data_IF_484007657065
#
_entry.id   IF_484007657065
#
_cell.length_a   1.000
_cell.length_b   1.000
_cell.length_c   1.000
_cell.angle_alpha   90.00
_cell.angle_beta   90.00
_cell.angle_gamma   90.00
#
_symmetry.space_group_name_H-M   'P 1'
#
loop_
_entity.id
_entity.type
_entity.pdbx_description
1 polymer ?
#
# COMPACT_ATOMS: atom_id res chain seq x y z
N UNK A 1 0.93 5.80 -12.94
CA UNK A 1 1.62 5.50 -11.81
C UNK A 1 0.23 5.55 -10.42
N UNK A 2 0.26 4.63 -9.40
CA UNK A 2 -1.04 4.38 -9.17
C UNK A 2 -0.87 5.84 -7.36
N UNK A 3 0.10 6.28 -7.56
CA UNK A 3 0.29 7.37 -6.75
C UNK A 3 -1.02 8.31 -7.37
N UNK A 4 -0.72 8.63 -8.18
CA UNK A 4 -1.72 9.67 -9.34
C UNK A 4 -3.00 9.63 -9.37
N UNK A 5 -3.79 8.70 -8.48
CA UNK A 5 -5.61 8.40 -8.80
C UNK A 5 -5.82 8.88 -7.30
N UNK A 6 -5.12 8.40 -6.41
CA UNK A 6 -5.83 9.58 -4.94
C UNK A 6 -6.12 10.33 -4.42
N UNK A 7 -6.89 11.07 -4.07
CA UNK A 7 -7.48 12.28 -3.59
C UNK A 7 -6.38 13.31 -3.55
N UNK A 8 -5.93 14.69 -4.37
CA UNK A 8 -4.62 15.15 -4.34
C UNK A 8 -4.02 15.74 -2.63
N UNK A 9 -5.01 16.42 -1.97
CA UNK A 9 -4.40 16.53 -0.84
C UNK A 9 -3.49 15.11 0.17
N UNK A 10 -4.44 13.89 -0.21
CA UNK A 10 -3.73 12.42 0.96
C UNK A 10 -2.19 12.60 0.26
N UNK A 11 -2.13 12.11 -1.28
CA UNK A 11 -1.17 11.88 -2.11
C UNK A 11 0.20 11.58 -1.56
N UNK A 12 0.79 12.75 -1.00
CA UNK A 12 1.85 13.02 -0.42
C UNK A 12 2.16 12.65 0.67
N UNK A 13 1.34 12.25 1.68
CA UNK A 13 1.35 11.76 3.14
C UNK A 13 1.04 10.94 3.01
N UNK A 14 0.08 9.96 2.46
CA UNK A 14 -0.04 8.64 2.04
C UNK A 14 1.49 7.98 1.26
N UNK A 15 2.04 8.72 0.28
CA UNK A 15 3.04 8.31 -0.67
C UNK A 15 4.09 7.64 0.33
N UNK A 16 4.33 8.93 1.33
CA UNK A 16 5.47 9.31 2.20
C UNK A 16 5.41 8.04 3.44
N UNK A 17 3.97 7.34 3.83
CA UNK A 17 3.96 6.67 5.35
C UNK A 17 4.25 5.40 4.75
N UNK A 18 3.50 5.14 3.16
CA UNK A 18 3.43 3.60 2.50
C UNK A 18 4.95 3.47 2.35
N UNK A 19 5.72 4.02 1.66
CA UNK A 19 7.11 4.13 1.38
C UNK A 19 8.38 4.12 2.20
N UNK A 20 7.79 4.39 3.66
CA UNK A 20 7.84 4.10 5.27
C UNK A 20 8.05 2.90 5.66
N UNK A 21 6.49 2.40 5.54
CA UNK A 21 6.80 1.02 5.52
C UNK A 21 6.88 0.24 5.47
N UNK A 22 6.82 0.25 3.68
CA UNK A 22 7.07 -1.18 3.00
C UNK A 22 8.49 -1.08 3.21
N UNK A 23 9.60 -0.14 3.63
CA UNK A 23 10.95 -0.82 3.72
C UNK A 23 10.73 -1.34 5.44
N UNK A 24 10.05 -1.11 6.26
CA UNK A 24 9.79 -1.63 7.69
C UNK A 24 9.53 -2.88 7.52
N UNK A 25 8.33 -3.60 6.51
CA UNK A 25 7.79 -4.33 6.12
C UNK A 25 9.10 -5.55 5.46
N UNK A 26 9.82 -5.13 4.41
CA UNK A 26 10.75 -5.12 3.60
C UNK A 26 12.04 -5.82 4.98
N UNK A 27 12.07 -5.30 5.92
CA UNK A 27 13.45 -5.81 7.04
C UNK A 27 12.70 -6.31 7.57
N UNK A 28 11.11 -6.34 8.03
CA UNK A 28 10.57 -7.59 8.95
C UNK A 28 10.38 -8.66 8.59
N UNK A 29 10.30 -8.96 7.09
CA UNK A 29 11.11 -10.18 6.35
C UNK A 29 12.36 -10.54 6.18
N UNK A 30 13.47 -9.98 6.32
CA UNK A 30 14.67 -10.10 6.76
C UNK A 30 15.53 -9.74 4.90
N UNK A 31 14.16 -8.91 4.27
CA UNK A 31 14.69 -8.98 2.54
C UNK A 31 15.67 -7.49 2.35
N UNK A 32 16.43 -7.57 1.59
CA UNK A 32 17.41 -6.08 1.55
C UNK A 32 16.10 -5.49 -0.14
N UNK A 33 15.72 -5.94 -0.48
CA UNK A 33 14.45 -5.82 -1.49
C UNK A 33 12.73 -5.43 -1.04
N UNK A 34 12.25 -4.22 -1.17
CA UNK A 34 11.31 -4.13 -1.14
C UNK A 34 10.10 -4.91 -2.44
N UNK A 35 9.03 -5.70 -2.17
CA UNK A 35 8.19 -6.20 -2.82
C UNK A 35 6.54 -5.77 -3.26
N UNK A 36 6.31 -6.50 -3.63
CA UNK A 36 4.53 -5.46 -4.10
C UNK A 36 4.05 -5.57 -2.50
N UNK A 37 4.30 -7.35 -1.91
CA UNK A 37 3.59 -7.33 -0.92
C UNK A 37 4.12 -6.34 0.22
N UNK A 38 5.24 -6.02 0.19
CA UNK A 38 5.63 -5.02 1.65
C UNK A 38 4.94 -3.68 0.92
N UNK A 39 4.33 -3.16 0.07
CA UNK A 39 3.73 -1.90 -0.48
C UNK A 39 2.28 -2.44 -0.19
N UNK A 40 1.77 -3.43 -0.41
CA UNK A 40 0.44 -3.48 -0.16
C UNK A 40 0.01 -3.70 1.03
N UNK A 41 1.09 -4.34 2.25
CA UNK A 41 0.40 -4.38 3.56
C UNK A 41 0.76 -2.94 4.11
N UNK A 42 1.90 -2.17 3.56
CA UNK A 42 2.05 -0.55 3.96
C UNK A 42 0.80 -0.02 4.13
N UNK A 43 -0.03 -0.07 2.71
CA UNK A 43 -0.96 0.83 2.63
C UNK A 43 -2.26 0.12 3.48
N UNK A 44 -2.70 -1.19 3.99
CA UNK A 44 -3.81 -1.41 4.64
C UNK A 44 -3.44 -1.19 6.22
N UNK A 45 -2.10 -1.33 6.51
CA UNK A 45 -1.60 -0.81 7.60
C UNK A 45 -2.01 0.76 8.39
N UNK A 46 -1.86 1.39 7.54
CA UNK A 46 -1.14 3.05 7.77
C UNK A 46 -2.56 4.35 7.19
N UNK A 47 -3.41 3.41 6.76
CA UNK A 47 -4.29 4.26 5.55
C UNK A 47 -5.65 3.80 6.69
N UNK A 48 -6.32 4.97 7.19
CA UNK A 48 -7.72 4.50 7.62
C UNK A 48 -9.05 3.59 6.78
N UNK A 49 -9.60 2.69 7.69
CA UNK A 49 -10.16 1.49 7.03
C UNK A 49 -11.10 2.18 6.14
N UNK A 50 -11.51 3.62 6.32
CA UNK A 50 -12.41 4.13 5.68
C UNK A 50 -12.24 4.55 4.02
N UNK A 51 -10.58 4.49 3.53
CA UNK A 51 -10.16 4.37 2.39
C UNK A 51 -9.65 3.35 1.59
N UNK A 52 -10.21 2.28 2.55
CA UNK A 52 -9.50 0.87 1.79
C UNK A 52 -10.09 0.48 0.63
N UNK A 53 -11.77 1.20 0.52
CA UNK A 53 -12.13 0.85 -0.22
C UNK A 53 -11.82 1.44 -1.69
N UNK A 54 -11.16 2.68 -1.71
CA UNK A 54 -10.41 3.31 -2.29
C UNK A 54 -8.95 2.70 -3.24
N UNK A 55 -8.05 2.21 -1.63
CA UNK A 55 -7.20 1.30 -1.96
C UNK A 55 -7.08 0.03 -3.04
N UNK A 56 -8.06 -0.37 -2.45
CA UNK A 56 -8.81 -2.22 -3.54
C UNK A 56 -8.90 -1.38 -4.84
N UNK A 57 -9.51 -0.59 -4.98
CA UNK A 57 -9.84 0.10 -6.70
C UNK A 57 -8.58 0.38 -7.29
N UNK A 58 -7.66 0.73 -6.98
CA UNK A 58 -6.17 1.46 -7.17
C UNK A 58 -5.20 0.25 -7.57
N UNK A 59 -5.11 -0.92 -6.53
CA UNK A 59 -4.87 -2.25 -6.84
C UNK A 59 -5.57 -2.82 -8.08
N UNK A 60 -6.72 -2.69 -8.36
CA UNK A 60 -7.53 -3.31 -9.40
C UNK A 60 -7.06 -3.04 -10.55
N UNK A 61 -7.06 -1.46 -10.46
CA UNK A 61 -6.68 -0.55 -11.81
C UNK A 61 -5.58 -0.71 -12.02
N UNK A 62 -4.48 -1.18 -11.46
CA UNK A 62 -2.83 -1.40 -11.53
C UNK A 62 -2.75 -2.70 -11.79
N UNK A 63 -3.43 -3.77 -11.61
CA UNK A 63 -3.43 -5.76 -12.38
C UNK A 63 -2.48 -6.05 -10.78
N UNK A 64 -2.82 -5.29 -9.41
CA UNK A 64 -2.25 -5.80 -8.43
C UNK A 64 -3.15 -6.95 -7.79
N UNK A 65 -3.15 -8.06 -7.13
CA UNK A 65 -4.17 -8.65 -6.60
C UNK A 65 -3.01 -9.11 -5.30
N UNK A 66 -4.53 -7.92 -4.41
CA UNK A 66 -4.22 -7.54 -2.95
C UNK A 66 -5.00 -8.65 -2.05
N UNK A 67 -5.38 -9.70 -3.08
CA UNK A 67 -6.14 -10.42 -2.09
C UNK A 67 -5.30 -11.73 -1.54
N UNK A 68 -3.81 -12.15 -2.44
CA UNK A 68 -3.09 -12.72 -2.12
C UNK A 68 -2.33 -12.41 -0.84
N UNK A 69 -2.27 -11.44 -0.20
CA UNK A 69 -1.39 -10.85 0.79
C UNK A 69 -2.07 -11.37 2.14
N UNK A 70 -3.79 -11.64 2.33
CA UNK A 70 -4.00 -12.04 3.43
C UNK A 70 -4.34 -10.88 4.49
N UNK A 71 -5.03 -9.59 3.56
CA UNK A 71 -5.29 -8.33 4.07
C UNK A 71 -6.76 -8.81 5.31
N UNK A 72 -6.56 -8.73 6.90
CA UNK A 72 -7.42 -8.48 7.81
C UNK A 72 -8.45 -7.32 7.28
N UNK A 73 -9.54 -7.98 6.76
CA UNK A 73 -10.60 -7.19 6.29
C UNK A 73 -11.68 -6.72 8.05
#
# INVERSE_FOLDING_TARGET
DIIARIPMFHRAIAKEVVDKQAVINAKERSSPLIEESDIVRAFFSEVPMTFYSLMIRLFEDAGIDYAQYDIKS
#
